data_IF_109202661959
#
_entry.id   IF_109202661959
#
_cell.length_a   1.000
_cell.length_b   1.000
_cell.length_c   1.000
_cell.angle_alpha   90.00
_cell.angle_beta   90.00
_cell.angle_gamma   90.00
#
_symmetry.space_group_name_H-M   'P 1'
#
loop_
_entity.id
_entity.type
_entity.pdbx_description
1 polymer ?
#
# COMPACT_ATOMS: atom_id res chain seq x y z
N UNK A 1 -12.23 19.78 -21.48
CA UNK A 1 -13.50 19.73 -20.91
C UNK A 1 -13.54 19.60 -19.46
N UNK A 2 -14.17 20.20 -18.58
CA UNK A 2 -13.70 19.33 -17.46
C UNK A 2 -14.57 17.99 -16.86
N UNK A 3 -13.74 17.03 -16.07
CA UNK A 3 -14.21 15.79 -16.25
C UNK A 3 -14.36 15.46 -14.23
N UNK A 4 -15.30 14.98 -13.75
CA UNK A 4 -15.62 14.32 -12.64
C UNK A 4 -14.61 13.38 -12.57
N UNK A 5 -13.85 13.26 -11.34
CA UNK A 5 -12.21 11.87 -10.78
C UNK A 5 -12.93 11.84 -9.34
N UNK A 6 -12.83 10.44 -9.14
CA UNK A 6 -12.91 10.19 -7.88
C UNK A 6 -11.83 9.44 -7.95
N UNK A 7 -11.07 9.90 -7.05
CA UNK A 7 -9.41 9.01 -6.51
C UNK A 7 -9.28 9.14 -4.41
N UNK A 8 -8.25 8.15 -4.60
CA UNK A 8 -7.33 7.80 -3.56
C UNK A 8 -6.05 8.65 -3.31
N UNK A 9 -5.99 9.13 -1.95
CA UNK A 9 -4.92 10.17 -2.10
C UNK A 9 -3.74 9.81 -1.57
N UNK A 10 -2.66 9.20 -2.12
CA UNK A 10 -1.68 8.34 -1.99
C UNK A 10 -0.20 8.55 -1.65
N UNK A 11 -0.18 10.10 -1.94
CA UNK A 11 1.29 11.02 -1.29
C UNK A 11 0.84 12.57 -1.25
N UNK A 12 1.64 13.28 -0.43
CA UNK A 12 1.58 15.00 -0.57
C UNK A 12 2.95 15.04 0.19
N UNK A 13 3.24 16.21 -0.93
CA UNK A 13 4.76 16.23 -1.31
C UNK A 13 5.28 17.99 -1.34
N UNK A 14 5.46 18.62 -0.71
CA UNK A 14 5.29 20.31 -0.35
C UNK A 14 6.36 20.41 -1.61
N UNK A 15 5.81 21.39 -2.78
CA UNK A 15 6.14 21.77 -4.30
C UNK A 15 6.89 22.90 -4.05
N UNK A 16 6.34 23.74 -3.43
CA UNK A 16 6.60 25.45 -3.04
C UNK A 16 6.02 26.01 -1.60
N UNK A 17 6.14 27.48 -1.53
CA UNK A 17 5.20 27.94 -0.23
C UNK A 17 3.90 28.09 -0.21
N UNK A 18 3.16 27.95 -1.85
CA UNK A 18 2.16 27.90 -2.03
C UNK A 18 1.04 26.59 -2.55
N UNK A 19 2.42 25.58 -2.34
CA UNK A 19 1.88 24.11 -3.83
C UNK A 19 2.23 23.26 -3.27
N UNK A 20 1.19 22.24 -2.89
CA UNK A 20 1.91 20.72 -2.75
C UNK A 20 1.64 19.97 -4.42
N UNK A 21 2.75 19.01 -4.43
CA UNK A 21 2.09 17.94 -5.23
C UNK A 21 1.43 16.76 -4.74
N UNK A 22 0.10 16.42 -5.05
CA UNK A 22 -0.76 15.44 -4.25
C UNK A 22 -0.92 14.57 -5.13
N UNK A 23 -0.40 13.28 -4.66
CA UNK A 23 -0.53 12.18 -6.17
C UNK A 23 -1.42 11.18 -5.45
N UNK A 24 -2.92 11.19 -6.57
CA UNK A 24 -3.64 10.27 -6.59
C UNK A 24 -4.29 9.09 -7.77
N UNK A 25 -4.55 7.69 -6.75
CA UNK A 25 -5.16 7.18 -7.76
C UNK A 25 -6.16 7.09 -8.02
N UNK A 26 -6.92 7.54 -9.11
CA UNK A 26 -8.14 7.70 -9.58
C UNK A 26 -9.24 6.74 -10.36
N UNK A 27 -9.93 6.09 -10.15
CA UNK A 27 -11.13 5.45 -10.55
C UNK A 27 -10.79 5.37 -12.12
N UNK A 28 -11.31 6.40 -12.63
CA UNK A 28 -11.27 6.92 -13.82
C UNK A 28 -10.55 6.54 -14.91
N UNK A 29 -8.95 7.19 -14.43
CA UNK A 29 -7.61 7.47 -15.09
C UNK A 29 -6.47 7.10 -14.56
N UNK A 30 -6.44 6.10 -13.45
CA UNK A 30 -5.49 5.77 -12.75
C UNK A 30 -4.53 6.81 -12.26
N UNK A 31 -3.24 6.48 -12.30
CA UNK A 31 -2.41 7.43 -11.64
C UNK A 31 -3.02 8.87 -12.22
N UNK A 32 -2.60 9.63 -11.16
CA UNK A 32 -3.07 11.15 -11.61
C UNK A 32 -1.73 12.12 -10.37
N UNK A 33 -0.80 13.59 -10.80
CA UNK A 33 -0.83 13.84 -9.71
C UNK A 33 -1.43 15.90 -9.74
N UNK A 34 -2.18 16.22 -8.50
CA UNK A 34 -2.12 17.29 -8.74
C UNK A 34 -1.66 18.40 -7.58
N UNK A 35 -1.59 19.60 -8.34
CA UNK A 35 -0.90 20.93 -7.72
C UNK A 35 -2.55 21.74 -7.08
N UNK A 36 -1.89 21.23 -5.42
CA UNK A 36 -3.06 21.42 -4.47
C UNK A 36 -2.28 22.67 -3.63
N UNK A 37 -3.34 23.56 -3.14
CA UNK A 37 -2.88 24.16 -2.09
C UNK A 37 -2.01 23.90 -1.25
N UNK A 38 -0.93 25.19 -0.63
CA UNK A 38 -0.18 24.80 0.58
C UNK A 38 -0.18 25.99 1.62
N UNK A 39 -1.61 26.86 1.67
CA UNK A 39 -1.33 28.22 1.93
C UNK A 39 -1.89 27.87 3.22
N UNK A 40 -1.88 29.24 4.10
CA UNK A 40 -1.91 29.07 5.46
C UNK A 40 -3.42 29.64 5.44
N UNK A 41 -3.96 30.31 4.26
CA UNK A 41 -5.20 30.45 4.31
C UNK A 41 -6.65 29.31 4.85
N UNK A 42 -7.60 30.15 5.29
CA UNK A 42 -8.56 28.68 5.83
C UNK A 42 -8.96 28.02 4.82
N UNK A 43 -9.43 28.66 3.80
CA UNK A 43 -9.37 27.74 2.44
C UNK A 43 -8.56 26.95 1.78
N UNK A 44 -7.53 27.22 1.67
CA UNK A 44 -6.27 26.13 1.82
C UNK A 44 -6.05 24.88 2.70
N UNK A 45 -6.29 25.20 4.22
CA UNK A 45 -6.46 24.46 5.10
C UNK A 45 -7.41 23.49 4.56
N UNK A 46 -8.64 23.72 4.30
CA UNK A 46 -9.74 23.19 4.18
C UNK A 46 -9.80 22.16 2.87
N UNK A 47 -9.15 22.85 2.09
CA UNK A 47 -8.56 21.88 1.04
C UNK A 47 -7.76 20.67 1.34
N UNK A 48 -6.41 21.40 2.06
CA UNK A 48 -5.60 20.67 2.59
C UNK A 48 -6.11 19.54 3.29
N UNK A 49 -7.28 19.53 4.14
CA UNK A 49 -7.72 18.46 4.95
C UNK A 49 -8.50 17.09 3.70
N UNK A 50 -8.72 17.63 2.96
CA UNK A 50 -9.12 16.77 2.31
C UNK A 50 -7.86 15.71 1.55
N UNK A 51 -6.55 16.19 1.75
CA UNK A 51 -6.05 15.40 0.91
C UNK A 51 -4.68 14.85 1.83
N UNK A 52 -5.31 14.10 2.97
CA UNK A 52 -4.73 12.91 3.89
C UNK A 52 -4.59 11.22 3.44
N UNK A 53 -3.87 10.87 3.78
CA UNK A 53 -3.55 9.65 3.33
C UNK A 53 -4.63 8.39 3.32
N UNK A 54 -4.84 7.82 2.49
CA UNK A 54 -5.80 6.89 1.83
C UNK A 54 -7.70 7.95 2.03
N UNK A 55 -7.54 9.03 2.20
CA UNK A 55 -9.14 9.71 1.87
C UNK A 55 -8.75 9.95 0.82
N UNK A 56 -10.52 9.78 0.33
CA UNK A 56 -11.17 9.35 -1.12
C UNK A 56 -11.87 10.91 -1.49
N UNK A 57 -11.76 11.59 -2.31
CA UNK A 57 -11.41 12.94 -2.91
C UNK A 57 -12.42 12.95 -4.53
N UNK A 58 -13.29 13.93 -4.55
CA UNK A 58 -14.01 13.64 -5.98
C UNK A 58 -13.41 15.36 -5.81
N UNK A 59 -13.32 15.58 -7.32
CA UNK A 59 -12.56 16.67 -8.05
C UNK A 59 -13.03 17.04 -8.94
N UNK A 60 -13.24 18.33 -10.18
CA UNK A 60 -13.40 18.73 -11.14
C UNK A 60 -12.06 19.00 -11.38
N UNK A 61 -11.57 18.20 -12.57
CA UNK A 61 -10.41 17.91 -13.61
C UNK A 61 -10.62 18.66 -14.87
N UNK A 62 -9.81 19.83 -15.46
CA UNK A 62 -9.50 19.55 -16.82
C UNK A 62 -8.30 18.55 -17.34
N UNK A 63 -8.62 17.47 -17.85
CA UNK A 63 -7.57 16.68 -17.90
C UNK A 63 -6.76 17.85 -19.69
N UNK A 64 -5.42 17.03 -19.83
CA UNK A 64 -4.94 17.69 -20.77
C UNK A 64 -3.68 16.86 -20.51
N UNK A 65 -3.76 15.64 -21.76
CA UNK A 65 -2.76 14.68 -21.79
C UNK A 65 -1.07 14.63 -22.14
N UNK A 66 -1.03 16.14 -21.97
CA UNK A 66 0.37 16.57 -22.52
C UNK A 66 1.24 17.24 -21.04
N UNK A 67 -0.17 17.25 -20.22
CA UNK A 67 0.58 17.80 -18.83
C UNK A 67 0.41 16.52 -17.92
N UNK A 68 1.66 16.66 -17.18
CA UNK A 68 1.53 15.44 -16.04
C UNK A 68 0.98 16.25 -14.64
N UNK A 69 0.59 17.26 -14.40
CA UNK A 69 0.37 18.04 -13.56
C UNK A 69 -1.28 18.42 -13.87
N UNK A 70 -1.62 18.47 -13.10
CA UNK A 70 -3.56 18.84 -12.99
C UNK A 70 -3.87 19.76 -12.00
N UNK A 71 -4.86 20.47 -11.92
CA UNK A 71 -5.40 21.55 -11.24
C UNK A 71 -6.94 21.39 -10.48
N UNK A 72 -6.67 20.49 -9.78
CA UNK A 72 -8.30 20.13 -9.20
C UNK A 72 -9.51 20.97 -9.02
N UNK A 73 -10.33 21.61 -8.95
CA UNK A 73 -11.33 22.53 -8.55
C UNK A 73 -12.44 21.51 -8.17
N UNK A 74 -13.48 22.38 -7.26
CA UNK A 74 -14.32 21.55 -6.33
C UNK A 74 -14.27 20.34 -5.98
N UNK A 75 -12.73 20.80 -5.26
CA UNK A 75 -12.56 19.18 -4.69
C UNK A 75 -13.16 19.00 -2.54
N UNK A 76 -14.38 18.05 -3.05
CA UNK A 76 -14.60 17.75 -1.71
C UNK A 76 -14.03 15.62 -1.63
N UNK A 77 -14.55 15.77 0.28
CA UNK A 77 -14.40 14.43 0.42
C UNK A 77 -15.43 13.57 -0.15
N UNK A 78 -15.18 12.34 -0.72
CA UNK A 78 -15.95 11.23 -1.14
C UNK A 78 -16.33 10.48 -0.15
N UNK A 79 -15.49 10.10 0.45
CA UNK A 79 -16.12 8.92 1.98
C UNK A 79 -15.53 10.34 3.06
N UNK A 80 -16.02 9.71 4.59
CA UNK A 80 -15.61 10.22 5.50
C UNK A 80 -15.33 9.04 6.33
N UNK A 81 -13.85 9.00 6.74
CA UNK A 81 -13.43 8.16 7.71
C UNK A 81 -13.85 7.94 8.93
N UNK A 82 -14.14 7.35 10.05
CA UNK A 82 -14.58 7.44 11.27
C UNK A 82 -13.54 7.31 12.33
N UNK A 83 -12.64 6.18 11.89
CA UNK A 83 -11.48 5.89 13.29
C UNK A 83 -10.37 6.00 12.84
N UNK A 84 -9.79 5.99 10.99
CA UNK A 84 -8.98 5.84 10.61
C UNK A 84 -7.56 6.74 11.28
N UNK A 85 -8.17 8.12 11.19
CA UNK A 85 -7.54 9.08 11.46
C UNK A 85 -7.47 9.74 13.20
N UNK A 86 -8.16 8.98 13.86
CA UNK A 86 -8.51 9.05 15.46
C UNK A 86 -7.90 8.49 15.93
N UNK A 87 -7.91 7.08 15.54
CA UNK A 87 -6.95 5.34 16.10
C UNK A 87 -5.42 5.29 15.52
N UNK A 88 -4.43 6.13 16.59
CA UNK A 88 -3.19 6.17 16.24
C UNK A 88 -2.54 4.97 15.22
N UNK A 89 -2.71 3.45 15.72
CA UNK A 89 -2.78 2.74 14.95
C UNK A 89 -3.20 2.41 13.43
N UNK A 90 -4.62 2.40 13.03
CA UNK A 90 -5.19 2.88 11.67
C UNK A 90 -4.24 3.62 11.26
N UNK A 91 -4.34 4.90 11.75
CA UNK A 91 -3.42 6.09 11.05
C UNK A 91 -1.89 5.61 10.41
N UNK A 92 -1.38 5.03 11.46
CA UNK A 92 -0.32 4.47 10.78
C UNK A 92 -0.32 3.16 9.87
N UNK A 93 -1.28 2.69 9.75
CA UNK A 93 -1.49 1.73 8.99
C UNK A 93 -1.34 2.08 7.09
N UNK A 94 -2.75 3.63 7.52
CA UNK A 94 -2.93 4.23 6.48
C UNK A 94 -1.58 5.16 5.51
N UNK A 95 -0.85 5.33 6.52
CA UNK A 95 0.38 5.85 5.84
C UNK A 95 1.35 5.35 5.72
N UNK A 96 1.23 4.17 6.24
CA UNK A 96 2.08 3.43 5.44
C UNK A 96 1.11 2.58 4.03
N UNK A 97 0.16 2.34 4.09
CA UNK A 97 -0.17 1.59 2.56
C UNK A 97 -0.60 2.81 1.77
N UNK A 98 -0.48 4.37 1.93
CA UNK A 98 -0.67 4.96 1.29
C UNK A 98 0.86 5.51 0.39
N UNK A 99 1.91 5.43 1.49
CA UNK A 99 3.57 5.62 0.53
C UNK A 99 3.91 4.32 -0.07
N UNK A 100 3.15 3.12 0.44
CA UNK A 100 3.20 1.75 -0.62
C UNK A 100 2.60 1.74 -1.57
N UNK A 101 1.17 2.18 -1.79
CA UNK A 101 0.69 2.26 -2.74
C UNK A 101 0.90 3.31 -3.87
N UNK A 102 1.75 4.47 -3.21
CA UNK A 102 2.84 5.36 -4.09
C UNK A 102 3.50 4.99 -5.02
N UNK A 103 4.13 4.63 -4.26
CA UNK A 103 5.73 3.95 -5.11
C UNK A 103 5.03 2.81 -6.21
N UNK A 104 3.51 1.83 -5.32
CA UNK A 104 3.66 0.65 -6.52
C UNK A 104 2.89 1.05 -7.75
N UNK A 105 1.69 2.38 -7.40
CA UNK A 105 0.73 2.63 -8.83
C UNK A 105 1.89 3.69 -9.31
N UNK A 106 3.02 4.01 -9.66
CA UNK A 106 3.55 5.65 -10.01
C UNK A 106 3.02 5.46 -11.20
N UNK A 107 3.36 4.66 -12.05
CA UNK A 107 2.78 5.37 -13.53
C UNK A 107 1.15 3.90 -14.14
N UNK A 108 0.68 3.15 -12.89
CA UNK A 108 -0.37 2.56 -12.99
C UNK A 108 -1.71 3.30 -13.94
N UNK A 109 -2.45 2.34 -14.87
CA UNK A 109 -3.44 2.89 -15.43
C UNK A 109 -4.75 3.08 -14.52
N UNK A 110 -5.85 3.06 -15.10
CA UNK A 110 -7.26 2.43 -13.65
C UNK A 110 -7.53 1.35 -14.25
N UNK A 111 -7.38 0.47 -13.25
CA UNK A 111 -7.71 -0.91 -13.29
C UNK A 111 -8.67 -0.88 -11.79
N UNK A 112 -10.27 -1.41 -12.40
CA UNK A 112 -11.34 -1.60 -11.77
C UNK A 112 -11.44 -2.64 -10.03
N UNK A 113 -10.68 -3.38 -10.82
CA UNK A 113 -10.60 -4.86 -9.95
C UNK A 113 -9.73 -4.15 -8.62
N UNK A 114 -8.13 -3.62 -8.98
CA UNK A 114 -7.58 -3.16 -7.59
C UNK A 114 -8.20 -1.93 -7.01
N UNK A 115 -9.04 -0.49 -7.54
CA UNK A 115 -9.57 0.13 -7.41
C UNK A 115 -10.72 -0.24 -6.54
N UNK A 116 -11.18 -1.61 -6.65
CA UNK A 116 -12.40 -1.87 -5.57
C UNK A 116 -11.56 -2.87 -4.38
N UNK A 117 -10.71 -3.61 -4.68
CA UNK A 117 -9.92 -3.75 -3.21
C UNK A 117 -9.17 -2.88 -2.75
N UNK A 118 -8.43 -2.21 -2.98
CA UNK A 118 -8.39 -0.83 -1.99
C UNK A 118 -9.61 0.12 -1.66
N UNK A 119 -10.24 0.49 -2.16
CA UNK A 119 -11.45 1.02 -1.23
C UNK A 119 -12.29 -0.01 -0.34
N UNK A 120 -12.28 -0.65 -0.63
CA UNK A 120 -12.74 -1.94 0.24
C UNK A 120 -12.33 -2.40 1.58
N UNK A 121 -10.59 -2.88 1.16
CA UNK A 121 -9.76 -2.73 2.64
C UNK A 121 -9.79 -1.48 3.40
N UNK A 122 -9.83 -0.21 2.65
CA UNK A 122 -9.58 1.25 3.36
C UNK A 122 -11.61 1.13 4.15
N UNK A 123 -12.25 0.90 3.74
CA UNK A 123 -13.44 0.91 4.23
C UNK A 123 -13.46 -0.25 5.65
N UNK A 124 -13.11 -1.19 5.34
CA UNK A 124 -12.80 -2.52 6.71
C UNK A 124 -11.74 -2.01 7.36
N UNK A 125 -10.57 -1.24 7.21
CA UNK A 125 -9.64 -0.84 7.89
C UNK A 125 -10.31 0.29 8.92
N UNK A 126 -11.05 1.13 8.86
CA UNK A 126 -12.42 2.05 9.55
C UNK A 126 -13.57 1.67 10.17
N UNK A 127 -13.64 0.26 10.16
CA UNK A 127 -15.25 0.00 10.92
C UNK A 127 -14.25 -1.07 11.62
N UNK A 128 -13.32 -1.73 11.80
CA UNK A 128 -12.46 -3.04 12.28
C UNK A 128 -12.20 -2.38 13.70
N UNK A 129 -12.49 -3.54 14.77
CA UNK A 129 -11.86 -2.66 16.33
C UNK A 129 -11.36 -3.99 17.21
N UNK A 130 -10.94 -4.92 16.42
CA UNK A 130 -10.37 -6.12 16.78
C UNK A 130 -8.08 -5.85 16.60
N UNK A 131 -7.92 -5.65 17.57
CA UNK A 131 -6.38 -5.60 17.33
C UNK A 131 -5.36 -6.07 17.27
N UNK A 132 -5.85 -7.54 17.08
CA UNK A 132 -4.90 -8.46 15.96
C UNK A 132 -5.60 -8.06 14.65
N UNK A 133 -6.18 -7.81 14.32
CA UNK A 133 -6.95 -7.58 12.51
C UNK A 133 -6.27 -6.20 12.36
N UNK A 134 -5.91 -5.39 13.52
CA UNK A 134 -5.41 -4.18 12.62
C UNK A 134 -3.69 -4.29 12.57
N UNK A 135 -3.46 -4.93 13.71
CA UNK A 135 -1.82 -5.31 13.74
C UNK A 135 -1.46 -6.01 12.48
N UNK A 136 -2.45 -6.85 12.12
CA UNK A 136 -2.05 -7.79 10.90
C UNK A 136 -2.33 -7.31 9.37
N UNK A 137 -3.01 -6.06 9.51
CA UNK A 137 -3.73 -5.99 8.36
C UNK A 137 -3.01 -5.40 7.20
N UNK A 138 -1.75 -4.89 7.59
CA UNK A 138 -0.92 -4.27 6.16
C UNK A 138 -0.21 -5.71 5.64
N UNK A 139 -0.29 -6.36 6.51
CA UNK A 139 0.19 -7.94 6.17
C UNK A 139 -0.63 -8.60 5.19
N UNK A 140 -1.93 -8.64 5.61
CA UNK A 140 -3.04 -9.09 5.30
C UNK A 140 -3.22 -8.36 3.50
N UNK A 141 -3.34 -6.91 3.69
CA UNK A 141 -3.36 -5.99 2.41
C UNK A 141 -2.40 -6.24 1.17
N UNK A 142 -1.13 -6.34 1.88
CA UNK A 142 -0.20 -6.52 0.87
C UNK A 142 -0.07 -8.13 0.25
N UNK A 143 -0.64 -9.10 0.65
CA UNK A 143 -0.80 -10.12 0.49
C UNK A 143 -1.85 -10.58 -0.60
N UNK A 144 -2.85 -9.48 -0.28
CA UNK A 144 -4.52 -9.33 -0.83
C UNK A 144 -3.75 -9.40 -2.46
N UNK A 145 -3.35 -7.68 -2.29
CA UNK A 145 -2.51 -6.87 -3.53
C UNK A 145 -1.65 -7.94 -4.42
N UNK A 146 -0.54 -9.20 -3.92
CA UNK A 146 0.16 -9.78 -4.96
C UNK A 146 -0.99 -10.57 -5.83
N UNK A 147 -1.94 -10.79 -5.91
CA UNK A 147 -3.34 -11.82 -6.50
C UNK A 147 -3.13 -10.75 -7.70
N UNK A 148 -3.94 -9.53 -7.33
CA UNK A 148 -3.70 -8.32 -8.56
C UNK A 148 -2.99 -7.94 -9.12
N UNK A 149 -1.64 -7.63 -8.88
CA UNK A 149 -0.34 -7.30 -9.23
C UNK A 149 0.12 -8.59 -9.97
N UNK A 150 -0.09 -9.49 -9.70
CA UNK A 150 0.24 -10.63 -10.74
C UNK A 150 1.53 -11.47 -10.07
N UNK A 151 2.00 -11.36 -8.78
CA UNK A 151 3.61 -12.09 -8.18
C UNK A 151 2.54 -12.68 -6.95
N UNK A 152 1.90 -13.36 -7.23
CA UNK A 152 1.46 -14.10 -6.14
C UNK A 152 2.23 -15.32 -5.98
N UNK A 153 3.17 -15.88 -4.85
CA UNK A 153 3.59 -16.74 -4.48
C UNK A 153 3.20 -18.50 -4.94
N UNK A 154 4.16 -19.32 -6.02
CA UNK A 154 4.16 -20.19 -6.24
C UNK A 154 4.27 -20.85 -5.12
N UNK A 155 3.82 -22.09 -4.49
CA UNK A 155 4.15 -22.66 -3.70
C UNK A 155 3.43 -24.23 -3.61
N UNK A 156 3.16 -24.62 -5.66
CA UNK A 156 2.36 -25.50 -5.80
C UNK A 156 3.75 -27.25 -5.38
N UNK A 157 5.38 -26.54 -5.57
CA UNK A 157 6.50 -27.44 -5.44
C UNK A 157 6.74 -27.41 -3.91
N UNK A 158 6.31 -26.87 -3.28
CA UNK A 158 6.68 -26.48 -1.66
C UNK A 158 6.96 -28.32 -0.83
N UNK A 159 8.54 -28.13 -0.46
CA UNK A 159 8.49 -29.31 0.41
C UNK A 159 9.15 -28.57 1.97
N UNK A 160 9.46 -29.25 2.99
CA UNK A 160 10.33 -28.63 4.24
C UNK A 160 11.79 -28.87 3.43
N UNK A 161 12.16 -27.32 3.94
CA UNK A 161 13.73 -27.51 3.81
C UNK A 161 14.16 -26.80 2.56
N UNK A 162 12.73 -26.17 1.93
CA UNK A 162 13.22 -25.56 0.53
C UNK A 162 13.45 -23.90 0.57
N UNK A 163 13.93 -23.37 0.07
CA UNK A 163 13.83 -21.90 0.24
C UNK A 163 12.78 -21.20 -1.22
N UNK A 164 12.68 -20.01 -0.61
CA UNK A 164 11.59 -19.50 -1.70
C UNK A 164 12.64 -18.44 -2.59
N UNK A 165 12.78 -18.43 -3.69
CA UNK A 165 13.19 -17.48 -4.75
C UNK A 165 12.43 -16.56 -5.17
N UNK A 166 12.99 -15.09 -4.60
CA UNK A 166 12.07 -13.67 -4.66
C UNK A 166 12.15 -13.49 -6.23
N UNK A 167 12.71 -13.38 -6.83
CA UNK A 167 12.86 -13.02 -8.18
C UNK A 167 11.58 -14.02 -9.47
N UNK A 168 12.00 -15.24 -9.21
CA UNK A 168 10.87 -15.79 -9.83
C UNK A 168 9.45 -16.27 -9.13
N UNK A 169 9.47 -16.04 -8.02
CA UNK A 169 8.44 -16.35 -6.67
C UNK A 169 7.92 -17.61 -6.72
N UNK A 170 9.00 -18.77 -6.52
CA UNK A 170 8.82 -20.28 -6.99
C UNK A 170 9.36 -20.70 -5.63
N UNK A 171 9.61 -22.00 -5.39
CA UNK A 171 10.42 -22.52 -4.48
C UNK A 171 11.32 -23.02 -5.25
N UNK A 172 12.58 -23.31 -4.27
CA UNK A 172 13.68 -23.63 -4.75
C UNK A 172 14.93 -24.87 -4.10
N UNK A 173 15.53 -25.17 -4.15
CA UNK A 173 16.15 -26.24 -3.48
C UNK A 173 17.13 -25.28 -2.77
N UNK A 174 17.80 -25.52 -1.44
CA UNK A 174 18.59 -24.35 -0.61
C UNK A 174 19.95 -24.34 -1.75
N UNK A 175 20.17 -22.95 -1.55
CA UNK A 175 21.56 -22.56 -2.15
C UNK A 175 22.80 -23.39 -2.03
N UNK A 176 22.77 -24.13 -0.80
CA UNK A 176 24.29 -24.93 -0.57
C UNK A 176 24.46 -26.03 -1.51
N UNK A 177 23.38 -26.39 -2.11
CA UNK A 177 22.72 -27.47 -3.14
C UNK A 177 23.04 -26.91 -4.84
N UNK A 178 22.92 -25.65 -5.02
CA UNK A 178 22.64 -25.25 -6.47
C UNK A 178 23.91 -24.12 -7.00
N UNK A 179 24.19 -23.07 -5.58
CA UNK A 179 25.31 -22.30 -6.13
C UNK A 179 24.96 -20.90 -6.36
N UNK A 180 24.88 -19.58 -6.28
CA UNK A 180 24.17 -18.40 -6.71
C UNK A 180 24.00 -17.23 -6.47
N UNK A 181 23.30 -16.14 -6.38
CA UNK A 181 23.48 -15.28 -5.64
C UNK A 181 23.04 -15.19 -4.25
N UNK A 182 23.19 -15.15 -3.24
CA UNK A 182 21.99 -15.29 -2.10
C UNK A 182 21.23 -14.14 -1.65
N UNK A 183 21.33 -13.08 -2.05
CA UNK A 183 20.49 -11.89 -2.00
C UNK A 183 19.12 -12.10 -2.29
N UNK A 184 18.54 -12.74 -2.90
CA UNK A 184 17.01 -12.53 -3.51
C UNK A 184 16.22 -13.91 -3.02
N UNK A 185 16.73 -14.84 -1.43
CA UNK A 185 15.88 -15.58 -1.23
C UNK A 185 15.97 -15.91 0.14
N UNK A 186 14.67 -15.99 0.37
CA UNK A 186 14.26 -16.55 1.83
C UNK A 186 14.50 -17.71 1.99
N UNK A 187 15.58 -18.06 3.26
CA UNK A 187 15.97 -19.38 3.48
C UNK A 187 14.97 -20.15 4.05
N UNK A 188 15.49 -21.91 4.51
CA UNK A 188 14.26 -22.64 4.74
C UNK A 188 13.64 -22.59 5.82
N UNK A 189 13.76 -21.94 6.86
CA UNK A 189 13.23 -21.43 7.76
C UNK A 189 12.02 -20.70 8.57
N UNK A 190 12.78 -19.31 7.40
CA UNK A 190 11.28 -18.68 7.22
C UNK A 190 10.22 -18.70 6.26
N UNK A 191 10.81 -19.26 4.93
CA UNK A 191 10.32 -20.15 4.07
C UNK A 191 8.98 -20.89 4.79
N UNK A 192 9.16 -21.92 5.69
CA UNK A 192 8.76 -22.50 6.14
C UNK A 192 6.73 -22.26 6.89
N UNK A 193 6.80 -20.68 6.79
CA UNK A 193 5.53 -19.93 7.19
C UNK A 193 4.64 -19.72 6.04
N UNK A 194 5.24 -19.44 4.85
CA UNK A 194 4.62 -18.91 3.45
C UNK A 194 3.55 -19.86 3.58
N UNK A 195 3.45 -21.38 3.29
CA UNK A 195 2.33 -22.09 3.11
C UNK A 195 1.18 -21.77 3.93
N UNK A 196 1.29 -21.17 5.38
CA UNK A 196 0.70 -20.63 6.30
C UNK A 196 0.21 -19.17 5.85
N UNK A 197 1.11 -17.90 5.37
CA UNK A 197 0.98 -16.57 5.46
C UNK A 197 0.25 -16.55 4.36
N UNK A 198 0.08 -17.22 2.91
CA UNK A 198 -0.43 -17.07 1.61
C UNK A 198 -1.93 -17.24 1.90
N UNK A 199 -2.39 -17.86 3.26
CA UNK A 199 -3.78 -18.23 3.60
C UNK A 199 -4.59 -17.34 4.47
N UNK A 200 -3.74 -16.04 4.49
CA UNK A 200 -4.42 -14.64 5.08
C UNK A 200 -4.93 -13.92 4.61
N UNK A 201 -6.54 -13.51 5.19
CA UNK A 201 -7.22 -12.61 4.37
C UNK A 201 -7.87 -11.87 5.26
N UNK A 202 -8.78 -11.16 5.17
CA UNK A 202 -9.85 -10.05 6.15
C UNK A 202 -10.66 -11.26 7.28
N UNK A 203 -11.06 -12.32 6.45
CA UNK A 203 -11.61 -12.77 7.32
C UNK A 203 -10.91 -13.73 8.32
N UNK A 204 -9.67 -14.03 8.39
CA UNK A 204 -8.95 -14.65 9.43
C UNK A 204 -7.73 -14.00 9.81
N UNK A 205 -7.45 -12.95 9.46
CA UNK A 205 -6.15 -12.27 10.48
C UNK A 205 -6.21 -11.95 11.70
N UNK A 206 -7.01 -12.02 12.31
CA UNK A 206 -7.50 -12.07 13.48
C UNK A 206 -6.65 -13.58 14.21
N UNK A 207 -6.83 -14.80 13.91
CA UNK A 207 -6.30 -16.25 13.98
C UNK A 207 -4.69 -16.32 14.12
N UNK A 208 -3.96 -15.10 13.74
CA UNK A 208 -2.74 -14.90 12.95
C UNK A 208 -2.00 -14.45 14.45
N UNK A 209 -1.39 -14.81 15.24
CA UNK A 209 -0.67 -14.53 16.55
C UNK A 209 0.62 -14.08 16.28
N UNK A 210 1.30 -13.22 15.41
CA UNK A 210 2.35 -12.61 15.29
C UNK A 210 3.03 -12.25 16.50
N UNK A 211 4.13 -12.03 16.99
CA UNK A 211 4.90 -11.19 17.64
C UNK A 211 5.31 -9.78 17.06
N UNK A 212 5.55 -9.36 17.91
CA UNK A 212 6.55 -8.04 17.26
C UNK A 212 7.55 -7.77 16.02
N UNK A 213 8.12 -8.81 16.43
CA UNK A 213 9.39 -9.22 16.13
C UNK A 213 9.17 -10.10 14.44
N UNK A 214 8.56 -11.07 14.74
CA UNK A 214 7.84 -12.28 13.77
C UNK A 214 7.38 -11.18 12.84
N UNK A 215 5.99 -10.16 12.84
CA UNK A 215 5.61 -9.40 12.08
C UNK A 215 6.69 -8.50 11.52
N UNK A 216 7.68 -7.98 11.65
CA UNK A 216 8.73 -7.05 11.27
C UNK A 216 9.45 -7.81 10.08
N UNK A 217 9.42 -9.16 10.13
CA UNK A 217 10.87 -10.14 10.07
C UNK A 217 9.60 -10.29 8.24
N UNK A 218 8.52 -10.79 8.62
CA UNK A 218 7.46 -11.34 7.67
C UNK A 218 7.39 -9.98 6.43
N UNK A 219 6.93 -9.20 7.02
CA UNK A 219 7.06 -7.09 6.36
C UNK A 219 8.10 -7.32 5.58
N UNK A 220 9.10 -7.61 6.33
CA UNK A 220 10.72 -7.08 5.38
C UNK A 220 10.82 -7.99 4.75
N UNK A 221 9.88 -9.56 4.29
CA UNK A 221 10.13 -9.95 3.54
C UNK A 221 9.42 -9.85 2.30
N UNK A 222 7.70 -9.65 2.65
CA UNK A 222 6.78 -9.00 1.95
C UNK A 222 7.67 -8.07 0.94
N UNK A 223 8.35 -6.15 1.64
CA UNK A 223 8.44 -5.82 0.92
C UNK A 223 9.89 -6.27 0.25
N UNK A 224 10.64 -6.57 0.93
CA UNK A 224 11.78 -6.97 -0.41
C UNK A 224 11.19 -7.73 -1.38
N UNK A 225 10.41 -8.79 -1.33
CA UNK A 225 9.90 -9.55 -2.55
C UNK A 225 8.89 -8.19 -3.24
N UNK A 226 8.14 -7.83 -3.37
CA UNK A 226 7.87 -6.82 -3.69
C UNK A 226 8.90 -5.36 -4.51
N UNK A 227 9.86 -5.25 -3.91
CA UNK A 227 11.19 -4.58 -4.50
C UNK A 227 11.67 -5.66 -5.70
N UNK A 228 11.47 -6.71 -5.43
CA UNK A 228 12.24 -7.89 -6.68
C UNK A 228 11.13 -7.16 -7.74
N UNK A 229 10.35 -6.63 -7.88
CA UNK A 229 9.50 -6.71 -8.99
C UNK A 229 9.18 -5.10 -9.24
N UNK A 230 8.63 -4.76 -8.33
CA UNK A 230 8.54 -3.10 -8.36
C UNK A 230 9.52 -2.35 -7.66
N UNK A 231 10.09 -1.32 -8.63
CA UNK A 231 11.65 -1.06 -7.53
C UNK A 231 10.99 0.55 -7.07
N UNK A 232 11.72 0.19 -5.47
CA UNK A 232 11.44 1.39 -4.46
C UNK A 232 9.98 1.07 -3.95
N UNK A 233 9.56 -0.32 -3.91
CA UNK A 233 8.38 -0.50 -3.03
C UNK A 233 8.86 -1.13 -1.42
N UNK A 234 10.54 -1.45 -1.69
CA UNK A 234 10.78 -1.92 -0.34
C UNK A 234 11.75 -0.89 0.20
N UNK A 235 11.76 0.34 -0.07
CA UNK A 235 12.35 1.85 0.74
C UNK A 235 10.82 2.78 0.99
N UNK A 236 10.56 2.54 2.16
CA UNK A 236 9.32 3.36 2.87
C UNK A 236 9.55 4.05 3.72
N UNK A 237 9.35 5.46 3.91
CA UNK A 237 9.94 5.52 4.95
C UNK A 237 8.78 5.88 6.10
N UNK A 238 7.66 5.63 6.10
CA UNK A 238 6.65 4.99 7.34
C UNK A 238 6.85 3.74 7.98
N UNK A 239 8.26 3.17 7.07
CA UNK A 239 8.29 1.23 7.55
C UNK A 239 8.22 1.67 9.52
N UNK A 240 9.54 2.05 9.59
CA UNK A 240 9.77 2.31 11.08
C UNK A 240 9.35 2.53 11.96
N UNK A 241 8.08 3.93 11.79
CA UNK A 241 7.15 4.24 12.77
C UNK A 241 6.08 3.06 12.33
N UNK A 242 5.64 2.26 11.54
CA UNK A 242 4.62 1.56 11.48
C UNK A 242 5.33 0.09 12.86
N UNK A 243 6.38 -0.36 12.54
CA UNK A 243 7.19 -1.01 12.94
C UNK A 243 6.90 -0.69 14.39
N UNK A 244 6.99 0.51 15.04
CA UNK A 244 7.34 0.75 16.50
C UNK A 244 5.84 0.46 17.24
N UNK A 245 5.07 1.06 16.51
CA UNK A 245 3.43 0.96 16.84
C UNK A 245 3.18 -0.73 16.90
N UNK A 246 3.51 -1.49 16.34
CA UNK A 246 3.01 -3.03 16.40
C UNK A 246 4.66 -3.74 17.17
N UNK A 247 5.27 -3.17 17.76
CA UNK A 247 6.63 -4.58 18.21
C UNK A 247 5.92 -5.12 19.48
#
# INVERSE_FOLDING_TARGET
MKEKITGIVLSTVRHSDRHNVTGVYTRERGRMAFLTPAGASRQSRQTAACFQPLSVVEAQVSVNPTRELHIPSAVARAEVWRTIYYEPAKMTVAMFLSEFLGRLLHDSPAEPSLWDFIMQSIKLLDTIDDEASIANFHITFLIGLMRLTGIFPDLSAYSEGMEFDMKSGRMALPFSLQGGVRGMRIDARRTSFLPKLVRISYANCHRFRFNGRERSEILDDILRYYGCHFPGCDRLKSLDILKEIFA
#
